data_IF_734353037464
#
_entry.id   IF_734353037464
#
_cell.length_a   1.000
_cell.length_b   1.000
_cell.length_c   1.000
_cell.angle_alpha   90.00
_cell.angle_beta   90.00
_cell.angle_gamma   90.00
#
_symmetry.space_group_name_H-M   'P 1'
#
loop_
_entity.id
_entity.type
_entity.pdbx_description
1 polymer ?
#
# COMPACT_ATOMS: atom_id res chain seq x y z
N UNK A 1 -8.43 -10.35 -11.38
CA UNK A 1 -9.02 -10.64 -10.28
C UNK A 1 -8.08 -10.10 -9.13
N UNK A 2 -6.54 -10.07 -9.21
CA UNK A 2 -5.85 -9.53 -7.95
C UNK A 2 -5.85 -7.84 -7.97
N UNK A 3 -5.87 -7.58 -9.23
CA UNK A 3 -5.65 -5.84 -9.48
C UNK A 3 -6.54 -5.37 -9.05
N UNK A 4 -8.36 -6.22 -9.03
CA UNK A 4 -9.66 -5.71 -8.69
C UNK A 4 -9.66 -5.30 -6.86
N UNK A 5 -8.97 -6.60 -6.58
CA UNK A 5 -9.32 -7.02 -4.61
C UNK A 5 -8.37 -5.45 -4.05
N UNK A 6 -7.01 -5.59 -4.76
CA UNK A 6 -6.37 -4.36 -4.36
C UNK A 6 -6.58 -2.71 -4.40
N UNK A 7 -6.99 -3.19 -5.54
CA UNK A 7 -8.09 -1.21 -5.88
C UNK A 7 -9.35 -1.07 -4.94
N UNK A 8 -10.17 -2.17 -4.87
CA UNK A 8 -11.05 -2.25 -3.74
C UNK A 8 -10.57 -1.62 -2.70
N UNK A 9 -9.84 -2.45 -1.94
CA UNK A 9 -9.22 -2.10 -0.47
C UNK A 9 -8.88 -0.94 -0.43
N UNK A 10 -8.27 -0.53 -1.60
CA UNK A 10 -7.35 0.73 -1.55
C UNK A 10 -8.67 1.79 -1.30
N UNK A 11 -9.81 1.57 -1.96
CA UNK A 11 -10.78 2.62 -1.58
C UNK A 11 -11.20 2.75 -0.13
N UNK A 12 -11.66 1.24 0.33
CA UNK A 12 -11.64 1.39 1.70
C UNK A 12 -11.19 1.73 2.36
N UNK A 13 -9.72 1.66 2.31
CA UNK A 13 -8.76 2.62 3.01
C UNK A 13 -8.55 4.02 2.82
N UNK A 14 -9.28 4.90 2.04
CA UNK A 14 -9.10 6.05 2.08
C UNK A 14 -10.81 6.29 2.81
N UNK A 15 -12.13 5.49 2.48
CA UNK A 15 -13.16 6.07 3.55
C UNK A 15 -12.55 5.46 5.15
N UNK A 16 -12.02 4.77 5.42
CA UNK A 16 -11.76 4.19 6.66
C UNK A 16 -10.66 5.40 7.47
N UNK A 17 -9.39 5.62 6.62
CA UNK A 17 -8.21 6.64 7.09
C UNK A 17 -8.31 8.09 7.19
N UNK A 18 -9.30 8.32 5.71
CA UNK A 18 -9.23 9.91 5.53
C UNK A 18 -11.08 10.34 5.94
N UNK A 19 -10.97 10.98 7.04
CA UNK A 19 -12.13 11.29 7.33
C UNK A 19 -12.27 12.65 6.51
N UNK A 20 -13.71 12.02 6.23
CA UNK A 20 -14.70 12.72 5.13
C UNK A 20 -14.38 12.79 3.97
N UNK A 21 -13.79 11.49 3.20
CA UNK A 21 -13.02 11.28 2.20
C UNK A 21 -14.43 11.25 1.32
N UNK A 22 -14.31 12.36 -0.01
CA UNK A 22 -15.31 11.47 -1.04
C UNK A 22 -14.23 11.08 -2.37
N UNK A 23 -15.22 10.04 -3.21
CA UNK A 23 -14.91 9.76 -4.21
C UNK A 23 -14.24 10.30 -5.30
N UNK A 24 -13.40 10.64 -6.10
CA UNK A 24 -13.06 11.31 -7.04
C UNK A 24 -12.04 12.60 -6.55
N UNK A 25 -11.89 12.67 -5.42
CA UNK A 25 -11.43 14.08 -4.61
C UNK A 25 -10.20 13.77 -4.13
N UNK A 26 -9.26 12.92 -4.81
CA UNK A 26 -7.67 12.66 -4.54
C UNK A 26 -6.94 13.46 -4.87
N UNK A 27 -6.87 14.76 -6.00
CA UNK A 27 -6.34 15.92 -6.06
C UNK A 27 -6.59 16.98 -5.14
N UNK A 28 -7.55 17.08 -4.87
CA UNK A 28 -8.36 18.21 -4.39
C UNK A 28 -8.35 17.49 -2.60
N UNK A 29 -8.61 16.40 -2.33
CA UNK A 29 -8.56 16.29 -0.92
C UNK A 29 -7.63 16.97 0.34
N UNK A 30 -7.78 17.97 1.13
CA UNK A 30 -6.86 19.02 1.49
C UNK A 30 -7.17 19.58 3.72
N UNK A 31 -6.48 19.90 3.80
CA UNK A 31 -6.69 20.57 5.37
C UNK A 31 -5.83 22.38 5.34
N UNK A 32 -6.97 22.84 5.74
CA UNK A 32 -6.38 24.04 6.02
C UNK A 32 -6.15 24.64 7.28
N UNK A 33 -6.95 23.68 8.05
CA UNK A 33 -6.67 24.31 9.89
C UNK A 33 -5.50 23.34 10.29
N UNK A 34 -5.33 24.06 11.69
CA UNK A 34 -3.70 23.35 12.15
C UNK A 34 -4.23 21.98 13.53
N UNK A 35 -5.85 22.69 13.73
CA UNK A 35 -6.76 21.57 14.41
C UNK A 35 -7.26 20.45 13.57
N UNK A 36 -7.53 20.20 12.53
CA UNK A 36 -8.05 19.49 11.80
C UNK A 36 -6.99 18.65 10.91
N UNK A 37 -5.59 18.87 10.92
CA UNK A 37 -4.88 18.21 10.73
C UNK A 37 -4.12 17.77 11.67
N UNK A 38 -3.82 18.22 12.85
CA UNK A 38 -3.65 17.30 14.04
C UNK A 38 -4.98 16.62 14.60
N UNK A 39 -6.17 16.59 14.26
CA UNK A 39 -7.54 15.35 14.97
C UNK A 39 -7.17 14.34 13.77
N UNK A 40 -6.61 14.53 12.60
CA UNK A 40 -7.01 13.39 11.65
C UNK A 40 -5.01 12.95 11.70
N UNK A 41 -4.26 13.67 12.18
CA UNK A 41 -3.06 12.48 12.35
C UNK A 41 -2.81 12.24 13.91
N UNK A 42 -4.12 12.43 14.73
CA UNK A 42 -4.64 11.83 15.85
C UNK A 42 -5.48 10.36 15.70
N UNK A 43 -4.60 9.32 15.45
CA UNK A 43 -4.72 8.00 14.71
C UNK A 43 -5.85 7.21 15.57
N UNK A 44 -6.85 7.42 15.50
CA UNK A 44 -7.95 7.29 16.25
C UNK A 44 -8.37 5.92 15.39
N UNK A 45 -8.69 6.09 14.46
CA UNK A 45 -9.63 5.38 13.11
C UNK A 45 -8.30 3.62 13.38
N UNK A 46 -7.09 4.02 13.58
CA UNK A 46 -6.44 3.17 13.06
C UNK A 46 -6.71 1.99 14.55
N UNK A 47 -6.52 2.37 15.81
CA UNK A 47 -6.86 1.54 16.92
C UNK A 47 -8.72 1.09 16.58
N UNK A 48 -9.22 1.63 15.90
CA UNK A 48 -10.50 0.86 15.80
C UNK A 48 -10.52 -0.09 14.10
N UNK A 49 -9.32 -0.18 14.09
CA UNK A 49 -10.10 -1.29 12.67
C UNK A 49 -10.49 -2.77 13.14
N UNK A 50 -10.35 -3.87 14.44
CA UNK A 50 -10.67 -4.62 14.26
C UNK A 50 -12.14 -4.84 14.89
N UNK A 51 -12.58 -3.76 15.10
CA UNK A 51 -14.29 -3.59 15.61
C UNK A 51 -15.08 -2.80 14.96
N UNK A 52 -14.70 -2.09 14.16
CA UNK A 52 -15.68 -1.15 12.73
C UNK A 52 -15.50 -1.62 11.48
N UNK A 53 -14.39 -2.34 11.11
CA UNK A 53 -13.86 -2.44 9.38
C UNK A 53 -14.89 -3.85 9.53
N UNK A 54 -15.66 -3.83 7.84
CA UNK A 54 -16.01 -4.92 7.50
C UNK A 54 -15.41 -5.86 6.89
N UNK A 55 -14.01 -5.77 6.29
CA UNK A 55 -13.00 -6.44 6.43
C UNK A 55 -12.10 -6.95 7.28
N UNK A 56 -12.01 -7.82 7.21
CA UNK A 56 -11.08 -8.47 8.43
C UNK A 56 -9.59 -8.43 8.26
N UNK A 57 -8.98 -7.50 9.04
CA UNK A 57 -7.65 -7.18 8.60
C UNK A 57 -6.61 -7.38 10.20
N UNK A 58 -5.57 -7.58 9.73
CA UNK A 58 -4.82 -8.02 11.07
C UNK A 58 -3.62 -7.26 10.92
N UNK A 59 -3.15 -6.37 12.25
CA UNK A 59 -1.85 -5.64 12.26
C UNK A 59 0.00 -6.15 12.47
N UNK A 60 0.30 -6.20 11.03
CA UNK A 60 1.60 -6.74 11.10
C UNK A 60 2.85 -5.76 12.32
N UNK A 61 3.12 -6.40 13.53
CA UNK A 61 4.26 -6.08 14.15
C UNK A 61 5.65 -6.21 13.47
N UNK A 62 6.46 -5.39 13.66
CA UNK A 62 8.31 -5.05 13.09
C UNK A 62 9.04 -6.28 13.53
N UNK A 63 9.54 -6.83 12.24
CA UNK A 63 10.20 -8.73 12.49
C UNK A 63 11.21 -8.37 12.67
N UNK A 64 12.12 -6.84 13.36
CA UNK A 64 13.08 -7.04 14.22
C UNK A 64 13.07 -6.58 15.56
N UNK A 65 13.92 -8.08 16.45
CA UNK A 65 13.53 -7.95 17.90
C UNK A 65 13.60 -7.05 18.40
N UNK A 66 12.53 -6.38 19.38
CA UNK A 66 12.34 -5.45 20.42
C UNK A 66 11.41 -4.59 20.37
N UNK A 67 10.08 -5.10 20.48
CA UNK A 67 9.10 -3.74 20.95
C UNK A 67 8.75 -2.84 20.00
N UNK A 68 8.95 -3.17 18.43
CA UNK A 68 8.48 -2.05 17.20
C UNK A 68 7.34 -2.48 17.85
N UNK A 69 6.51 -0.82 17.34
CA UNK A 69 5.14 -0.71 17.17
C UNK A 69 4.56 -1.17 15.69
N UNK A 70 3.36 -1.20 15.55
CA UNK A 70 2.82 -1.99 14.37
C UNK A 70 2.73 -0.45 13.26
N UNK A 71 2.89 0.68 13.71
CA UNK A 71 2.56 1.46 13.13
C UNK A 71 4.21 2.52 13.36
N UNK A 72 4.29 3.34 12.04
CA UNK A 72 5.61 4.41 11.73
C UNK A 72 4.52 6.16 12.19
N UNK A 73 5.19 7.01 12.72
CA UNK A 73 4.76 8.54 12.43
C UNK A 73 5.97 8.95 12.14
N UNK A 74 6.23 9.80 10.88
CA UNK A 74 7.23 10.85 10.75
C UNK A 74 7.14 11.79 10.50
N UNK A 75 7.69 12.59 11.13
CA UNK A 75 7.63 14.41 10.86
C UNK A 75 8.75 14.83 10.18
N UNK A 76 8.62 15.34 8.76
CA UNK A 76 9.70 15.40 7.89
C UNK A 76 10.06 17.42 8.40
N UNK A 77 10.74 17.87 8.76
CA UNK A 77 11.13 19.51 9.33
C UNK A 77 12.34 20.02 9.30
N UNK A 78 11.90 21.39 8.81
CA UNK A 78 13.36 22.04 8.35
C UNK A 78 14.07 22.51 9.75
N UNK A 79 15.46 22.12 9.62
CA UNK A 79 16.27 22.12 11.00
C UNK A 79 16.02 23.60 11.67
N UNK A 80 16.25 24.55 11.25
CA UNK A 80 15.55 26.06 10.99
C UNK A 80 14.77 26.83 10.09
N UNK A 81 13.61 26.87 10.63
CA UNK A 81 12.89 27.71 9.69
C UNK A 81 12.05 28.73 10.28
N UNK A 82 12.29 29.94 10.31
CA UNK A 82 12.00 31.16 10.91
C UNK A 82 11.14 31.71 9.52
N UNK A 83 10.34 32.13 9.68
CA UNK A 83 9.36 32.95 8.13
C UNK A 83 8.59 33.41 9.05
N UNK A 84 8.93 35.03 8.86
CA UNK A 84 8.15 36.28 9.60
C UNK A 84 7.58 36.79 7.89
N UNK A 85 6.59 36.99 7.78
CA UNK A 85 5.95 37.54 6.78
C UNK A 85 5.66 39.27 7.22
N UNK A 86 5.49 39.44 8.50
CA UNK A 86 5.43 40.71 8.54
C UNK A 86 6.33 41.88 8.72
N UNK A 87 7.34 41.31 9.18
CA UNK A 87 8.68 42.00 8.37
C UNK A 87 9.52 41.25 7.22
N UNK A 88 8.67 40.68 6.43
CA UNK A 88 9.70 40.09 4.94
C UNK A 88 10.85 39.42 4.68
N UNK A 89 11.37 38.60 6.27
CA UNK A 89 12.49 37.78 6.67
C UNK A 89 11.96 36.82 6.96
N UNK A 90 12.98 35.69 6.42
CA UNK A 90 13.18 34.46 6.49
C UNK A 90 14.63 34.02 6.86
N UNK A 91 14.48 33.01 7.37
CA UNK A 91 15.77 32.00 7.57
C UNK A 91 15.24 30.52 8.15
N UNK A 92 15.86 30.10 6.64
CA UNK A 92 15.88 28.39 6.55
C UNK A 92 16.94 27.79 5.90
N UNK A 93 17.27 26.83 6.83
CA UNK A 93 18.25 25.73 6.73
C UNK A 93 17.36 24.77 6.10
N UNK A 94 18.07 24.65 4.48
CA UNK A 94 17.21 23.28 3.81
C UNK A 94 17.82 21.95 4.01
N UNK A 95 19.00 21.92 4.75
CA UNK A 95 19.15 20.46 5.46
C UNK A 95 17.83 20.05 6.29
N UNK A 96 17.58 18.62 5.90
CA UNK A 96 16.59 18.03 6.08
C UNK A 96 17.09 17.27 7.48
N UNK A 97 16.99 17.18 8.81
CA UNK A 97 17.59 15.99 9.97
C UNK A 97 17.15 14.94 9.17
N UNK A 98 18.00 13.52 9.56
CA UNK A 98 17.65 12.86 9.39
C UNK A 98 16.58 12.35 10.49
N UNK A 99 15.41 11.82 10.37
CA UNK A 99 14.50 11.49 10.86
C UNK A 99 14.79 10.62 12.20
N UNK A 100 15.11 11.13 13.45
CA UNK A 100 15.21 10.67 14.72
C UNK A 100 14.32 9.22 14.56
N UNK A 101 14.84 7.96 14.83
CA UNK A 101 13.66 7.30 15.29
C UNK A 101 12.57 7.49 15.88
N UNK A 102 11.53 7.69 16.00
CA UNK A 102 10.19 8.35 16.50
C UNK A 102 10.21 7.70 18.12
N UNK A 103 10.97 8.47 18.64
CA UNK A 103 10.55 7.11 20.37
C UNK A 103 8.65 7.06 20.72
N UNK A 104 8.84 5.63 21.16
CA UNK A 104 7.46 4.48 21.04
C UNK A 104 6.50 5.93 21.31
N UNK A 105 6.39 6.76 21.58
CA UNK A 105 4.99 7.61 22.51
C UNK A 105 3.57 8.25 21.10
N UNK A 106 3.28 8.10 20.70
CA UNK A 106 2.06 8.50 19.99
C UNK A 106 1.91 9.57 21.00
N UNK A 107 1.58 9.67 22.29
CA UNK A 107 0.91 10.00 22.95
C UNK A 107 0.98 11.66 23.47
N UNK A 108 2.46 12.10 23.05
CA UNK A 108 2.76 13.47 22.93
C UNK A 108 3.58 13.82 21.40
N UNK A 109 2.79 13.64 20.58
CA UNK A 109 3.13 14.44 19.23
C UNK A 109 2.80 15.62 19.28
N UNK A 110 3.71 16.29 18.78
CA UNK A 110 4.04 18.01 18.88
C UNK A 110 3.77 18.55 17.17
N UNK A 111 3.15 18.92 16.28
CA UNK A 111 2.93 19.33 15.00
C UNK A 111 4.25 20.60 15.34
N UNK A 112 5.37 20.91 14.33
CA UNK A 112 6.06 22.19 14.61
C UNK A 112 5.68 22.65 12.87
N UNK A 113 4.10 23.02 12.82
CA UNK A 113 3.82 23.85 11.65
C UNK A 113 4.57 25.00 11.04
N UNK A 114 5.16 25.52 11.64
CA UNK A 114 6.03 27.01 10.96
C UNK A 114 7.14 26.39 9.90
N UNK A 115 7.48 25.60 10.39
CA UNK A 115 8.76 24.48 9.61
C UNK A 115 8.32 22.78 9.35
N UNK A 116 7.00 22.81 9.29
CA UNK A 116 6.80 21.32 8.93
C UNK A 116 7.23 21.32 7.48
N UNK A 117 7.33 20.28 6.94
CA UNK A 117 7.61 19.88 5.47
C UNK A 117 6.18 18.84 4.81
N UNK A 118 6.30 17.80 5.74
CA UNK A 118 5.63 16.82 5.75
C UNK A 118 5.01 16.00 6.84
N UNK A 119 4.08 14.81 6.99
CA UNK A 119 3.90 14.22 8.25
C UNK A 119 3.85 13.17 7.01
N UNK A 120 4.49 11.81 7.54
CA UNK A 120 4.22 10.23 6.79
C UNK A 120 3.48 9.36 7.92
N UNK A 121 2.27 8.50 7.70
CA UNK A 121 1.70 7.78 8.68
C UNK A 121 2.53 6.71 7.81
N UNK A 122 3.09 5.19 8.21
CA UNK A 122 3.27 4.18 7.95
C UNK A 122 2.33 3.07 8.26
N UNK A 123 1.64 1.89 8.45
CA UNK A 123 1.73 0.71 8.93
C UNK A 123 0.57 -0.45 7.82
N UNK A 124 1.16 -1.49 8.33
CA UNK A 124 1.06 -2.54 7.85
C UNK A 124 -0.12 -3.27 8.47
N UNK A 125 -1.10 -3.35 7.38
CA UNK A 125 -2.32 -4.83 7.53
C UNK A 125 -2.38 -6.07 6.79
N UNK A 126 -2.51 -7.00 7.32
CA UNK A 126 -2.59 -8.29 6.41
C UNK A 126 -4.02 -8.64 6.09
N UNK A 127 -4.46 -9.04 5.01
CA UNK A 127 -6.01 -9.25 4.80
C UNK A 127 -5.74 -10.86 3.86
N UNK A 128 -6.70 -11.79 4.01
CA UNK A 128 -7.12 -12.48 2.39
C UNK A 128 -7.80 -12.68 1.98
N UNK A 129 -7.68 -12.97 0.81
CA UNK A 129 -8.30 -12.53 -0.37
C UNK A 129 -9.57 -13.86 -0.71
N UNK A 130 -9.99 -13.77 -0.10
CA UNK A 130 -11.53 -14.98 0.00
C UNK A 130 -11.84 -15.24 -1.57
N UNK A 131 -11.61 -14.04 -2.06
CA UNK A 131 -12.85 -14.11 -3.77
C UNK A 131 -12.23 -15.56 -4.57
N UNK A 132 -10.82 -15.49 -4.42
CA UNK A 132 -10.38 -16.53 -5.25
C UNK A 132 -11.07 -17.97 -4.98
N UNK A 133 -11.65 -18.35 -3.82
CA UNK A 133 -12.24 -19.37 -3.49
C UNK A 133 -13.62 -19.79 -4.19
N UNK A 134 -14.06 -18.38 -4.65
CA UNK A 134 -15.31 -18.93 -5.73
C UNK A 134 -14.55 -19.65 -7.05
N UNK A 135 -13.30 -19.69 -7.17
CA UNK A 135 -12.97 -20.12 -8.58
C UNK A 135 -11.96 -21.47 -8.58
N UNK A 136 -12.27 -22.04 -7.33
CA UNK A 136 -11.59 -23.14 -6.72
C UNK A 136 -10.16 -22.79 -6.59
N UNK A 137 -9.80 -21.82 -6.48
CA UNK A 137 -8.08 -20.95 -6.64
C UNK A 137 -7.90 -21.24 -4.46
N UNK A 138 -6.40 -21.73 -4.92
CA UNK A 138 -5.87 -21.42 -3.13
C UNK A 138 -6.15 -19.64 -2.93
N UNK A 139 -6.58 -19.54 -1.65
CA UNK A 139 -6.35 -18.03 -1.12
C UNK A 139 -5.19 -17.54 -0.90
N UNK A 140 -4.76 -16.30 -1.56
CA UNK A 140 -3.64 -15.81 -1.92
C UNK A 140 -3.81 -14.53 -0.23
N UNK A 141 -2.75 -14.40 0.61
CA UNK A 141 -2.64 -13.81 1.74
C UNK A 141 -1.45 -12.42 1.42
N UNK A 142 -2.38 -11.62 1.52
CA UNK A 142 -2.24 -9.99 1.20
C UNK A 142 -1.20 -9.11 2.18
N UNK A 143 -0.28 -8.77 2.22
CA UNK A 143 0.28 -7.54 3.18
C UNK A 143 0.20 -6.11 2.70
N UNK A 144 -1.22 -5.12 3.12
CA UNK A 144 -1.09 -3.65 2.66
C UNK A 144 0.18 -3.01 3.44
N UNK A 145 0.77 -2.61 2.41
CA UNK A 145 1.38 -0.89 3.21
C UNK A 145 0.95 0.08 2.91
N UNK A 146 0.31 0.95 4.23
CA UNK A 146 -0.49 2.11 3.92
C UNK A 146 0.49 3.02 3.89
N UNK A 147 0.60 3.69 3.29
CA UNK A 147 1.39 5.07 3.49
C UNK A 147 -0.04 6.82 3.37
N UNK A 148 -0.12 7.21 4.54
CA UNK A 148 -0.88 8.28 4.89
C UNK A 148 0.67 9.11 4.81
N UNK A 149 0.24 10.58 3.32
CA UNK A 149 1.27 11.44 3.21
C UNK A 149 0.96 13.03 3.77
N UNK A 150 0.93 13.80 4.52
CA UNK A 150 0.57 15.21 5.10
C UNK A 150 1.72 15.85 4.22
N UNK A 151 1.29 16.34 2.88
CA UNK A 151 2.33 17.34 2.09
C UNK A 151 2.36 18.66 2.02
N UNK A 152 2.77 19.69 3.27
CA UNK A 152 2.93 20.53 3.50
C UNK A 152 4.53 21.55 2.98
N UNK A 153 5.07 21.07 1.51
CA UNK A 153 5.96 21.22 1.22
C UNK A 153 5.89 23.08 0.72
N UNK A 154 4.69 23.33 -0.15
CA UNK A 154 4.54 24.38 -0.49
C UNK A 154 4.27 25.31 0.67
N UNK A 155 3.91 25.39 1.63
CA UNK A 155 3.52 26.24 3.17
C UNK A 155 2.59 27.14 2.90
N UNK A 156 1.36 26.93 1.64
CA UNK A 156 0.36 27.61 1.30
C UNK A 156 -1.02 27.74 2.29
N UNK A 157 -0.72 27.18 3.15
CA UNK A 157 -1.57 27.32 3.73
C UNK A 157 -2.24 26.18 3.41
N UNK A 158 -2.13 25.63 2.58
CA UNK A 158 -2.96 24.21 2.10
C UNK A 158 -2.26 23.04 2.39
N UNK A 159 -2.91 22.11 3.65
CA UNK A 159 -1.78 20.67 3.43
C UNK A 159 -2.59 19.73 2.71
N UNK A 160 -2.33 19.19 1.32
CA UNK A 160 -2.54 18.31 0.70
C UNK A 160 -2.42 16.90 1.59
N UNK A 161 -3.24 15.74 1.21
CA UNK A 161 -3.47 14.58 2.42
C UNK A 161 -3.59 13.71 1.01
N UNK A 162 -2.85 12.37 1.12
CA UNK A 162 -2.96 11.06 0.01
C UNK A 162 -2.68 9.98 0.93
N UNK A 163 -3.18 9.07 0.63
CA UNK A 163 -3.11 7.94 1.21
C UNK A 163 -2.71 7.01 -0.08
N UNK A 164 -1.23 6.28 -0.16
CA UNK A 164 -1.17 5.34 -1.09
C UNK A 164 -0.74 3.71 -0.19
N UNK A 165 -1.20 2.77 -0.75
CA UNK A 165 -1.14 1.53 -0.99
C UNK A 165 -0.31 0.72 -1.67
N UNK A 166 0.48 -0.21 -1.11
CA UNK A 166 1.65 -1.27 -1.62
C UNK A 166 0.86 -2.35 -1.21
N UNK A 167 0.72 -3.72 -2.28
CA UNK A 167 0.11 -4.75 -1.71
C UNK A 167 1.50 -5.80 -2.12
N UNK A 168 1.67 -6.66 -1.09
CA UNK A 168 2.48 -8.20 -1.14
C UNK A 168 1.66 -8.70 -0.92
N UNK A 169 2.18 -10.06 -2.01
CA UNK A 169 1.18 -11.32 -2.42
C UNK A 169 1.89 -12.16 -2.19
N UNK A 170 1.54 -12.81 -1.10
CA UNK A 170 2.38 -14.07 -0.45
C UNK A 170 1.18 -15.08 -0.34
N UNK A 171 1.95 -16.48 -0.50
CA UNK A 171 0.98 -18.01 -0.28
C UNK A 171 0.57 -17.97 1.35
N UNK A 172 -0.28 -17.85 1.63
CA UNK A 172 -0.57 -18.35 2.72
C UNK A 172 -0.04 -19.74 3.45
N UNK A 173 0.37 -19.90 4.47
CA UNK A 173 0.92 -21.24 5.49
C UNK A 173 -0.48 -22.21 5.43
N UNK A 174 -0.25 -23.30 4.63
CA UNK A 174 -1.25 -24.51 5.58
C UNK A 174 -2.91 -24.42 5.12
N UNK A 175 -3.26 -23.86 3.31
CA UNK A 175 -4.44 -23.84 3.15
C UNK A 175 -5.13 -24.86 3.14
N UNK A 176 -6.26 -24.61 3.90
CA UNK A 176 -7.12 -25.93 4.03
C UNK A 176 -8.41 -26.03 3.02
N UNK A 177 -8.62 -25.71 1.47
CA UNK A 177 -9.50 -25.20 0.76
C UNK A 177 -10.14 -26.86 0.20
N UNK A 178 -11.75 -26.88 0.78
CA UNK A 178 -11.89 -28.19 0.34
C UNK A 178 -12.55 -28.48 -1.19
N UNK A 179 -11.75 -28.88 -2.15
CA UNK A 179 -11.80 -28.87 -3.53
C UNK A 179 -10.55 -29.05 -3.99
N UNK A 180 -10.85 -30.41 -5.45
CA UNK A 180 -10.15 -31.15 -5.99
C UNK A 180 -9.13 -30.08 -7.18
N UNK A 181 -7.88 -30.09 -6.92
CA UNK A 181 -7.42 -29.18 -7.98
C UNK A 181 -6.64 -29.95 -8.68
N UNK A 182 -6.76 -31.03 -9.14
CA UNK A 182 -6.42 -32.12 -10.18
C UNK A 182 -6.62 -32.24 -11.31
N UNK A 183 -8.07 -31.63 -11.86
CA UNK A 183 -8.65 -31.73 -12.89
C UNK A 183 -7.73 -29.87 -13.68
N UNK A 184 -7.65 -29.14 -13.03
CA UNK A 184 -6.83 -27.87 -13.80
C UNK A 184 -5.58 -28.42 -14.08
N UNK A 185 -4.74 -29.29 -13.06
CA UNK A 185 -3.50 -30.04 -13.61
C UNK A 185 -3.44 -30.78 -14.85
N UNK A 186 -4.40 -31.62 -14.67
CA UNK A 186 -4.82 -32.53 -15.31
C UNK A 186 -4.49 -32.08 -17.51
N UNK A 187 -5.70 -30.99 -17.38
CA UNK A 187 -6.17 -29.94 -18.28
C UNK A 187 -5.19 -29.46 -18.96
N UNK A 188 -3.78 -28.51 -17.75
CA UNK A 188 -2.99 -28.02 -18.71
C UNK A 188 -1.63 -29.62 -18.91
N UNK A 189 -1.57 -30.49 -18.66
CA UNK A 189 -0.81 -31.33 -19.21
C UNK A 189 -1.16 -31.85 -20.86
N UNK A 190 -2.65 -32.28 -20.69
CA UNK A 190 -3.28 -31.83 -21.96
C UNK A 190 -3.28 -31.12 -22.87
N UNK A 191 -3.06 -29.85 -22.39
CA UNK A 191 -2.39 -28.75 -23.70
C UNK A 191 -1.04 -28.71 -24.15
N UNK A 192 0.11 -28.96 -22.90
CA UNK A 192 1.09 -29.24 -23.29
C UNK A 192 1.71 -30.45 -24.04
N UNK A 193 1.14 -31.55 -23.95
CA UNK A 193 1.01 -32.16 -24.95
C UNK A 193 0.55 -32.01 -26.37
N UNK A 194 -0.79 -31.55 -26.15
CA UNK A 194 -1.05 -31.40 -27.40
C UNK A 194 -0.17 -30.22 -28.34
N UNK A 195 0.58 -29.07 -27.73
CA UNK A 195 1.00 -28.27 -28.36
C UNK A 195 2.33 -28.75 -28.83
N UNK A 196 3.34 -29.79 -27.58
CA UNK A 196 4.41 -30.31 -28.25
C UNK A 196 4.19 -31.49 -29.45
N UNK A 197 3.06 -32.07 -29.33
CA UNK A 197 2.81 -32.52 -30.90
C UNK A 197 3.10 -31.99 -31.95
N UNK A 198 2.09 -30.83 -32.11
CA UNK A 198 2.06 -29.90 -32.96
C UNK A 198 3.25 -29.50 -33.56
N UNK A 199 4.34 -28.86 -32.61
CA UNK A 199 5.56 -28.40 -32.52
C UNK A 199 6.57 -29.27 -33.44
N UNK A 200 6.57 -30.65 -32.72
CA UNK A 200 7.61 -31.56 -33.69
C UNK A 200 6.87 -32.23 -34.90
N UNK A 201 5.68 -32.00 -35.36
CA UNK A 201 4.79 -32.08 -36.61
C UNK A 201 5.43 -30.93 -37.85
N UNK A 202 5.65 -29.75 -37.25
CA UNK A 202 5.50 -28.41 -38.06
C UNK A 202 7.12 -28.25 -37.89
N UNK A 203 7.43 -28.80 -37.03
CA UNK A 203 9.45 -28.46 -37.21
C UNK A 203 9.41 -29.98 -38.31
N UNK A 204 9.14 -30.89 -38.31
CA UNK A 204 9.13 -31.72 -39.69
C UNK A 204 8.50 -31.56 -40.47
N UNK A 205 7.77 -30.88 -40.75
CA UNK A 205 7.09 -30.05 -41.80
C UNK A 205 8.09 -29.19 -42.73
N UNK A 206 8.65 -28.65 -41.70
CA UNK A 206 9.39 -27.55 -42.05
C UNK A 206 11.07 -27.82 -42.65
N UNK A 207 11.57 -29.16 -41.81
CA UNK A 207 12.95 -29.43 -42.32
C UNK A 207 12.86 -30.03 -43.99
N UNK A 208 11.84 -30.70 -43.89
CA UNK A 208 11.64 -31.66 -45.33
C UNK A 208 11.12 -30.22 -46.49
N UNK A 209 10.77 -29.27 -46.36
CA UNK A 209 10.45 -28.17 -47.10
C UNK A 209 12.10 -27.75 -47.11
N UNK A 210 12.77 -27.01 -46.08
CA UNK A 210 14.60 -26.70 -46.58
C UNK A 210 14.89 -27.74 -47.01
N UNK A 211 14.95 -28.85 -47.03
CA UNK A 211 15.78 -30.74 -47.77
C UNK A 211 15.49 -29.80 -49.44
N UNK A 212 13.80 -29.64 -49.68
CA UNK A 212 13.35 -29.61 -51.11
C UNK A 212 13.89 -28.40 -51.49
N UNK A 213 14.54 -27.52 -50.85
CA UNK A 213 15.06 -25.70 -51.52
C UNK A 213 16.07 -26.04 -51.82
N UNK A 214 16.85 -27.30 -51.44
CA UNK A 214 18.60 -27.19 -51.20
C UNK A 214 18.93 -28.73 -52.38
N UNK A 215 17.86 -29.17 -53.13
CA UNK A 215 18.20 -29.61 -54.16
C UNK A 215 17.56 -29.23 -55.46
#
# INVERSE_FOLDING_TARGET
>A
MVVTFKEENTIAFKHLFLKDYVDGADDSYAVYTQRDLYDRCLLRQYLAIPNETIGRYAYVRGESGGNQSALMLCQQYYRKGRIDPANDTFNIDPKIPLPPELDRSYKNFTLKFHKLINVTIQFKLKAINIQTIINNEIPDCYTFTITITFDNKAHSGRVKIRLDNQADIKECKDPSVFGDNSFRLFFDVVVILVCSLSFILCARSIIRGLLLQHV
#
